data_IF_409270977665
#
_entry.id   IF_409270977665
#
_cell.length_a   1.000
_cell.length_b   1.000
_cell.length_c   1.000
_cell.angle_alpha   90.00
_cell.angle_beta   90.00
_cell.angle_gamma   90.00
#
_symmetry.space_group_name_H-M   'P 1'
#
loop_
_entity.id
_entity.type
_entity.pdbx_description
1 polymer ?
#
# COMPACT_ATOMS: atom_id res chain seq x y z
N UNK A 1 -10.54 -6.02 44.51
CA UNK A 1 -10.70 -7.58 43.94
C UNK A 1 -10.92 -7.76 42.32
N UNK A 2 -10.38 -8.58 41.89
CA UNK A 2 -10.15 -8.88 40.55
C UNK A 2 -10.39 -7.67 38.96
N UNK A 3 -9.01 -7.37 39.18
CA UNK A 3 -8.47 -7.10 37.88
C UNK A 3 -6.87 -7.49 37.73
N UNK A 4 -6.69 -8.27 38.61
CA UNK A 4 -4.96 -9.37 38.69
C UNK A 4 -4.96 -11.01 38.06
N UNK A 5 -6.27 -11.40 37.37
CA UNK A 5 -6.19 -12.47 36.90
C UNK A 5 -6.13 -12.89 35.74
N UNK A 6 -6.29 -11.58 34.71
CA UNK A 6 -6.64 -12.07 33.40
C UNK A 6 -4.94 -11.37 32.64
N UNK A 7 -3.91 -10.85 33.34
CA UNK A 7 -2.96 -10.33 32.88
C UNK A 7 -2.08 -11.58 32.86
N UNK A 8 -2.28 -13.19 33.87
CA UNK A 8 -0.91 -13.58 33.72
C UNK A 8 -1.34 -14.97 32.93
N UNK A 9 -2.96 -14.91 32.02
CA UNK A 9 -2.79 -15.89 30.43
C UNK A 9 -2.84 -15.08 29.23
N UNK A 10 -2.53 -13.85 29.52
CA UNK A 10 -2.28 -13.35 27.47
C UNK A 10 -0.84 -12.73 27.83
N UNK A 11 0.41 -12.87 29.50
CA UNK A 11 1.38 -13.26 29.11
C UNK A 11 2.23 -14.68 28.45
N UNK A 12 1.51 -15.46 28.72
CA UNK A 12 1.85 -17.49 28.90
C UNK A 12 1.07 -17.30 27.38
N UNK A 13 0.62 -16.62 26.21
CA UNK A 13 -0.03 -16.94 24.93
C UNK A 13 1.16 -16.16 24.00
N UNK A 14 1.75 -14.54 24.57
CA UNK A 14 2.34 -13.96 23.84
C UNK A 14 3.67 -14.37 24.09
N UNK A 15 4.46 -14.97 25.53
CA UNK A 15 5.91 -15.27 25.46
C UNK A 15 6.12 -16.49 24.63
N UNK A 16 4.93 -17.66 24.81
CA UNK A 16 5.25 -18.58 23.63
C UNK A 16 4.89 -18.40 22.38
N UNK A 17 4.30 -17.53 22.16
CA UNK A 17 4.51 -16.99 20.71
C UNK A 17 5.49 -16.97 20.02
N UNK A 18 6.43 -15.61 20.31
CA UNK A 18 7.52 -15.11 19.37
C UNK A 18 8.75 -16.02 19.46
N UNK A 19 8.89 -16.63 20.36
CA UNK A 19 10.22 -17.57 20.70
C UNK A 19 9.43 -19.32 19.75
N UNK A 20 8.33 -19.42 19.76
CA UNK A 20 8.29 -20.15 19.20
C UNK A 20 7.77 -19.94 16.98
N UNK A 21 7.53 -18.85 17.16
CA UNK A 21 7.04 -18.18 15.76
C UNK A 21 8.21 -18.50 15.25
N UNK A 22 9.47 -18.46 15.31
CA UNK A 22 10.93 -18.79 14.98
C UNK A 22 11.36 -20.07 14.45
N UNK A 23 11.11 -20.35 15.70
CA UNK A 23 11.25 -22.33 15.17
C UNK A 23 9.66 -23.24 14.47
N UNK A 24 9.05 -22.32 14.24
CA UNK A 24 8.21 -22.57 13.22
C UNK A 24 7.80 -22.81 11.81
N UNK A 25 9.00 -21.65 11.42
CA UNK A 25 9.58 -22.09 10.12
C UNK A 25 10.41 -22.64 9.84
N UNK A 26 10.72 -23.33 11.02
CA UNK A 26 12.22 -24.17 10.94
C UNK A 26 11.52 -25.54 10.53
N UNK A 27 10.09 -26.03 10.91
CA UNK A 27 9.40 -27.34 10.94
C UNK A 27 8.06 -27.15 10.11
N UNK A 28 8.13 -26.51 9.19
CA UNK A 28 7.10 -26.92 8.15
C UNK A 28 7.62 -28.27 7.50
N UNK A 29 6.59 -29.33 7.94
CA UNK A 29 6.46 -30.99 7.41
C UNK A 29 7.24 -30.90 5.75
N UNK A 30 8.28 -31.60 5.24
CA UNK A 30 7.84 -31.60 3.79
C UNK A 30 6.86 -32.23 3.17
N UNK A 31 6.47 -31.43 2.35
CA UNK A 31 4.63 -31.93 1.54
C UNK A 31 5.41 -32.79 0.56
N UNK A 32 5.25 -33.32 0.16
CA UNK A 32 5.88 -34.28 -1.07
C UNK A 32 3.98 -34.56 -1.36
N UNK A 33 3.42 -33.73 -2.38
CA UNK A 33 1.87 -34.00 -3.08
C UNK A 33 2.49 -34.40 -3.86
N UNK A 34 2.27 -35.44 -4.45
CA UNK A 34 2.54 -36.26 -6.15
C UNK A 34 1.06 -36.31 -6.78
N UNK A 35 1.20 -34.31 -7.46
CA UNK A 35 0.28 -34.54 -8.52
C UNK A 35 0.66 -34.00 -9.67
N UNK A 36 0.66 -35.01 -10.92
CA UNK A 36 0.71 -35.03 -12.39
C UNK A 36 -0.20 -34.09 -12.99
N UNK A 37 -0.13 -33.30 -13.04
CA UNK A 37 -0.84 -32.50 -14.33
C UNK A 37 -0.41 -30.74 -13.92
N UNK A 38 -0.24 -30.16 -15.50
CA UNK A 38 0.56 -28.08 -15.17
C UNK A 38 -0.52 -27.85 -14.68
N UNK A 39 -0.23 -27.50 -13.41
CA UNK A 39 -1.28 -26.88 -12.30
C UNK A 39 -0.36 -25.20 -12.58
N UNK A 40 -1.62 -24.49 -12.72
CA UNK A 40 -0.86 -23.01 -13.06
C UNK A 40 -1.40 -22.02 -11.63
N UNK A 41 0.18 -21.83 -11.46
CA UNK A 41 0.57 -20.90 -10.16
C UNK A 41 0.05 -19.35 -10.51
N UNK A 42 -0.96 -19.04 -9.62
CA UNK A 42 -1.25 -17.51 -9.73
C UNK A 42 -0.18 -16.41 -9.29
N UNK A 43 0.40 -16.72 -8.25
CA UNK A 43 1.41 -15.82 -7.45
C UNK A 43 2.83 -15.95 -8.16
N UNK A 44 3.28 -17.15 -8.71
CA UNK A 44 4.70 -17.57 -9.29
C UNK A 44 4.49 -17.11 -10.31
N UNK A 45 3.61 -17.37 -11.75
CA UNK A 45 3.57 -17.03 -12.89
C UNK A 45 3.41 -15.77 -13.38
N UNK A 46 2.01 -15.21 -12.22
CA UNK A 46 1.71 -13.52 -12.83
C UNK A 46 2.51 -12.72 -12.17
N UNK A 47 2.57 -12.92 -10.86
CA UNK A 47 2.98 -11.54 -9.79
C UNK A 47 4.18 -11.62 -9.74
N UNK A 48 4.78 -12.70 -9.35
CA UNK A 48 6.06 -12.55 -9.61
C UNK A 48 7.20 -12.24 -10.09
N UNK A 49 7.03 -11.69 -12.17
CA UNK A 49 7.71 -11.12 -12.62
C UNK A 49 7.85 -10.02 -12.06
N UNK A 50 6.38 -8.97 -12.00
CA UNK A 50 5.92 -7.69 -11.29
C UNK A 50 7.24 -7.31 -10.55
N UNK A 51 6.78 -7.86 -9.38
CA UNK A 51 7.77 -8.18 -8.13
C UNK A 51 9.17 -8.22 -8.36
N UNK A 52 10.00 -9.11 -8.81
CA UNK A 52 10.99 -8.88 -9.49
C UNK A 52 11.25 -7.60 -10.22
N UNK A 53 10.90 -7.08 -10.79
CA UNK A 53 10.95 -6.04 -11.86
C UNK A 53 11.21 -5.02 -10.68
N UNK A 54 9.92 -4.76 -9.41
CA UNK A 54 9.80 -3.58 -8.62
C UNK A 54 11.57 -3.66 -7.81
N UNK A 55 11.90 -5.04 -7.41
CA UNK A 55 12.85 -5.22 -6.72
C UNK A 55 14.16 -4.54 -7.04
N UNK A 56 14.22 -5.12 -8.52
CA UNK A 56 15.38 -4.26 -9.14
C UNK A 56 15.45 -3.08 -9.26
N UNK A 57 14.40 -2.13 -9.53
CA UNK A 57 13.75 -0.78 -9.67
C UNK A 57 14.31 -0.20 -7.72
N UNK A 58 14.10 -0.67 -7.21
CA UNK A 58 13.99 -0.13 -6.13
C UNK A 58 15.54 -0.47 -5.52
N UNK A 59 16.46 -2.07 -6.07
CA UNK A 59 17.49 -2.31 -6.12
C UNK A 59 18.86 -1.04 -6.10
N UNK A 60 18.27 -0.91 -7.88
CA UNK A 60 18.64 0.63 -8.04
C UNK A 60 18.96 1.83 -7.53
N UNK A 61 17.49 2.24 -6.98
CA UNK A 61 17.30 3.36 -6.12
C UNK A 61 18.27 3.23 -4.79
N UNK A 62 18.84 2.25 -4.55
CA UNK A 62 19.33 2.07 -3.55
C UNK A 62 18.12 2.02 -2.05
N UNK A 63 16.49 1.96 -2.63
CA UNK A 63 15.41 2.56 -1.56
C UNK A 63 15.43 1.31 -0.52
N UNK A 64 15.32 0.04 -1.55
CA UNK A 64 15.04 -0.84 -0.13
C UNK A 64 16.08 -2.21 -0.60
N UNK A 65 16.63 -2.77 0.38
CA UNK A 65 17.80 -4.08 0.23
C UNK A 65 17.05 -5.48 -0.21
N UNK A 66 16.30 -5.30 -0.99
CA UNK A 66 15.55 -6.61 -1.51
C UNK A 66 16.36 -7.38 -2.58
N UNK A 67 16.78 -8.56 -2.42
CA UNK A 67 17.27 -9.23 -3.53
C UNK A 67 16.48 -9.97 -3.56
N UNK A 68 16.26 -10.88 -5.03
CA UNK A 68 15.98 -12.08 -4.98
C UNK A 68 16.72 -12.86 -5.59
N UNK A 69 16.75 -14.10 -4.86
CA UNK A 69 16.85 -15.37 -4.81
C UNK A 69 16.73 -16.52 -5.81
N UNK A 70 17.54 -16.51 -6.61
CA UNK A 70 17.36 -17.46 -7.84
C UNK A 70 17.34 -18.88 -7.18
N UNK A 71 18.38 -18.91 -6.53
CA UNK A 71 18.41 -20.22 -6.37
C UNK A 71 17.11 -21.23 -5.35
N UNK A 72 16.77 -19.83 -4.44
CA UNK A 72 15.57 -20.86 -3.48
C UNK A 72 14.16 -20.19 -4.16
N UNK A 73 14.00 -19.23 -5.09
CA UNK A 73 12.85 -18.48 -5.49
C UNK A 73 12.34 -17.97 -4.49
N UNK A 74 13.18 -17.47 -3.65
CA UNK A 74 12.83 -16.35 -2.45
C UNK A 74 13.51 -14.86 -2.55
N UNK A 75 12.37 -13.85 -2.01
CA UNK A 75 13.21 -12.70 -1.71
C UNK A 75 14.04 -12.75 0.13
N UNK A 76 15.44 -11.76 -0.14
CA UNK A 76 16.18 -12.06 0.79
C UNK A 76 16.60 -10.59 1.07
N UNK A 77 16.73 -10.10 2.04
CA UNK A 77 17.40 -9.05 2.86
C UNK A 77 18.67 -9.20 2.61
N UNK A 78 19.35 -8.31 2.03
CA UNK A 78 21.05 -8.34 1.77
C UNK A 78 21.48 -6.95 1.40
N UNK A 79 22.17 -6.24 2.54
CA UNK A 79 22.52 -4.62 2.78
C UNK A 79 23.71 -4.76 2.99
N UNK A 80 24.82 -3.89 2.60
CA UNK A 80 25.82 -3.71 3.49
C UNK A 80 25.74 -2.55 4.39
N UNK A 81 26.89 -2.34 5.21
CA UNK A 81 26.86 -1.01 6.03
C UNK A 81 26.98 0.00 5.29
N UNK A 82 27.06 0.41 4.24
CA UNK A 82 27.12 1.24 3.22
C UNK A 82 25.70 1.88 2.84
N UNK A 83 25.61 1.04 2.03
CA UNK A 83 24.18 1.01 1.50
C UNK A 83 22.90 1.29 2.80
N UNK A 84 23.00 0.65 3.72
CA UNK A 84 22.36 0.89 5.12
C UNK A 84 22.43 2.31 5.27
N UNK A 85 23.34 3.01 5.68
CA UNK A 85 23.73 4.38 5.71
C UNK A 85 23.31 5.00 4.94
N UNK A 86 23.45 5.18 3.62
CA UNK A 86 22.65 5.94 2.34
C UNK A 86 21.32 5.72 2.49
N UNK A 87 20.45 4.57 2.83
CA UNK A 87 19.17 4.34 2.69
C UNK A 87 18.55 5.47 4.03
N UNK A 88 19.22 5.29 5.12
CA UNK A 88 18.71 5.52 6.06
C UNK A 88 18.85 7.27 5.84
N UNK A 89 20.29 7.67 5.36
CA UNK A 89 20.13 9.07 4.99
C UNK A 89 19.55 10.23 3.79
N UNK A 90 18.82 9.00 2.66
CA UNK A 90 17.91 9.27 1.84
C UNK A 90 16.56 9.42 2.30
N UNK A 91 16.19 8.89 3.35
CA UNK A 91 14.86 8.61 4.23
C UNK A 91 14.70 9.75 4.83
N UNK A 92 16.16 10.59 5.92
CA UNK A 92 16.07 11.65 6.45
C UNK A 92 15.75 12.54 6.27
N UNK A 93 16.78 13.04 4.64
CA UNK A 93 16.39 13.84 3.41
C UNK A 93 14.78 13.75 2.84
N UNK A 94 14.19 12.84 2.90
CA UNK A 94 12.59 12.76 2.26
C UNK A 94 11.62 13.27 3.38
N UNK A 95 12.19 13.00 4.48
CA UNK A 95 11.16 13.56 5.73
C UNK A 95 11.76 15.16 5.91
N UNK A 96 12.98 15.46 6.06
CA UNK A 96 13.29 17.25 5.37
C UNK A 96 12.57 17.51 4.57
N UNK A 97 12.61 17.00 3.50
CA UNK A 97 11.81 17.47 2.41
C UNK A 97 10.53 17.79 2.63
N UNK A 98 10.05 17.18 3.29
CA UNK A 98 8.29 17.16 3.51
C UNK A 98 8.21 18.16 4.81
N UNK A 99 9.19 18.54 5.54
CA UNK A 99 9.12 19.72 6.35
C UNK A 99 8.90 20.31 5.58
N UNK A 100 9.87 20.97 4.91
CA UNK A 100 9.96 22.05 3.88
C UNK A 100 8.84 21.90 3.32
N UNK A 101 8.00 21.56 2.81
CA UNK A 101 7.34 21.23 1.94
C UNK A 101 6.04 22.18 3.21
N UNK A 102 5.82 22.04 4.07
CA UNK A 102 5.35 22.40 5.09
C UNK A 102 5.28 24.05 4.80
N UNK A 103 6.76 24.86 4.91
CA UNK A 103 7.33 26.15 4.93
C UNK A 103 6.44 26.59 3.89
N UNK A 104 6.48 26.08 2.77
CA UNK A 104 6.00 26.64 1.38
C UNK A 104 4.62 26.56 1.40
N UNK A 105 3.90 25.97 2.24
CA UNK A 105 2.42 26.15 2.21
C UNK A 105 2.46 26.89 2.91
N UNK A 106 2.87 26.99 4.04
CA UNK A 106 2.87 28.18 5.01
C UNK A 106 2.92 29.53 4.27
N UNK A 107 4.21 29.80 3.92
CA UNK A 107 4.58 30.91 2.92
C UNK A 107 3.26 30.89 1.96
N UNK A 108 3.06 30.29 0.91
CA UNK A 108 2.03 30.69 0.08
C UNK A 108 0.49 30.73 0.69
N UNK A 109 0.33 30.71 1.77
CA UNK A 109 -0.68 30.94 2.87
C UNK A 109 -0.72 32.22 3.15
N UNK A 110 0.37 33.25 3.93
CA UNK A 110 0.71 34.08 4.39
C UNK A 110 0.79 35.25 2.84
N UNK A 111 1.23 34.62 1.84
CA UNK A 111 1.15 35.62 0.86
C UNK A 111 -0.04 35.95 -0.62
N UNK A 112 -0.94 35.16 0.56
CA UNK A 112 -3.06 35.21 -0.32
C UNK A 112 -2.68 34.80 -1.67
N UNK A 113 -1.86 33.50 -2.10
CA UNK A 113 -1.69 32.64 -3.17
C UNK A 113 -2.46 31.48 -2.54
N UNK A 114 -4.44 31.43 -2.71
CA UNK A 114 -4.53 30.06 -2.39
C UNK A 114 -4.54 28.91 -3.26
N UNK A 115 -4.71 29.15 -4.78
CA UNK A 115 -4.25 28.10 -5.49
C UNK A 115 -3.38 27.30 -5.94
N UNK A 116 -2.20 28.26 -5.88
CA UNK A 116 -0.18 27.43 -5.60
C UNK A 116 -0.64 26.79 -3.66
N UNK A 117 -1.41 27.37 -2.79
CA UNK A 117 -1.49 27.03 -1.30
C UNK A 117 -2.05 25.35 -1.75
N UNK A 118 -3.58 25.05 -2.52
CA UNK A 118 -3.73 23.96 -2.44
C UNK A 118 -3.23 23.08 -3.38
N UNK A 119 -2.40 23.76 -4.03
CA UNK A 119 -1.46 22.62 -5.28
C UNK A 119 -0.19 22.07 -4.34
N UNK A 120 0.58 22.78 -3.15
CA UNK A 120 1.52 22.66 -2.86
C UNK A 120 0.80 21.70 -1.44
N UNK A 121 -0.61 21.90 -0.84
CA UNK A 121 -1.30 21.24 0.39
C UNK A 121 -1.36 19.48 -0.26
N UNK A 122 -2.19 19.38 -1.53
CA UNK A 122 -2.38 18.31 -2.62
C UNK A 122 -0.74 17.48 -2.15
N UNK A 123 0.61 18.06 -3.14
CA UNK A 123 1.33 17.25 -3.09
C UNK A 123 2.30 16.96 -2.05
N UNK A 124 1.78 17.98 -0.64
CA UNK A 124 2.56 17.78 0.40
C UNK A 124 1.65 15.87 0.98
N UNK A 125 0.23 16.47 0.95
CA UNK A 125 -1.00 14.96 1.60
C UNK A 125 -0.15 14.01 0.93
N UNK A 126 0.05 14.00 -0.63
CA UNK A 126 0.61 13.07 -1.16
C UNK A 126 1.60 12.16 -0.73
N UNK A 127 2.50 12.67 -0.77
CA UNK A 127 4.26 12.83 -0.26
C UNK A 127 4.20 11.97 1.14
N UNK A 128 3.11 12.90 2.14
CA UNK A 128 3.06 12.53 3.51
C UNK A 128 2.85 10.62 3.57
N UNK A 129 1.63 10.67 3.13
CA UNK A 129 1.06 9.14 2.03
C UNK A 129 1.99 8.03 1.83
N UNK A 130 2.44 8.39 0.74
CA UNK A 130 4.09 7.53 0.10
C UNK A 130 5.11 7.47 1.60
N UNK A 131 5.64 8.33 1.68
CA UNK A 131 6.59 8.17 2.88
C UNK A 131 5.55 7.21 4.22
N UNK A 132 4.78 7.76 4.88
CA UNK A 132 4.45 6.47 5.68
C UNK A 132 4.03 5.22 5.00
N UNK A 133 3.78 5.15 3.89
CA UNK A 133 4.09 3.69 3.43
C UNK A 133 5.54 2.79 3.30
N UNK A 134 6.13 3.58 3.26
CA UNK A 134 7.70 3.31 2.85
C UNK A 134 8.43 3.82 4.18
N UNK A 135 8.11 4.20 5.36
CA UNK A 135 8.78 4.27 6.34
C UNK A 135 9.29 3.13 7.21
N UNK A 136 10.71 3.18 7.25
CA UNK A 136 11.21 1.87 8.53
C UNK A 136 12.70 2.49 8.21
N UNK A 137 13.13 1.96 9.34
CA UNK A 137 14.46 2.61 9.69
C UNK A 137 15.10 1.38 9.79
N UNK A 138 14.60 0.10 9.75
CA UNK A 138 15.10 -0.95 9.41
C UNK A 138 14.46 -1.66 8.46
N UNK A 139 15.33 -2.44 7.56
CA UNK A 139 14.73 -3.23 6.24
C UNK A 139 13.32 -4.01 6.89
N UNK A 140 12.05 -3.91 5.65
CA UNK A 140 10.73 -4.52 6.53
C UNK A 140 10.75 -6.34 6.11
N UNK A 141 11.54 -6.86 7.34
CA UNK A 141 11.51 -8.16 7.16
C UNK A 141 10.22 -8.86 6.74
N UNK A 142 9.27 -8.09 7.66
CA UNK A 142 8.10 -8.61 7.70
C UNK A 142 7.32 -9.17 5.95
N UNK A 143 7.50 -8.03 5.28
CA UNK A 143 7.43 -7.30 3.95
C UNK A 143 7.67 -8.75 2.94
N UNK A 144 9.16 -9.25 3.31
CA UNK A 144 9.70 -9.71 2.42
C UNK A 144 9.27 -11.83 2.98
N UNK A 145 9.29 -11.83 4.32
CA UNK A 145 8.43 -12.98 4.81
C UNK A 145 6.99 -13.46 4.76
N UNK A 146 6.20 -12.25 4.41
CA UNK A 146 4.89 -12.66 3.95
C UNK A 146 4.89 -12.85 2.29
N UNK A 147 5.77 -11.98 1.38
CA UNK A 147 5.91 -12.42 0.20
C UNK A 147 6.23 -14.11 0.09
N UNK A 148 7.41 -14.55 0.84
CA UNK A 148 7.96 -15.55 0.61
C UNK A 148 7.08 -16.87 1.31
N UNK A 149 6.41 -16.90 2.17
CA UNK A 149 5.50 -17.28 2.96
C UNK A 149 4.20 -17.26 1.60
N UNK A 150 3.88 -16.36 0.58
CA UNK A 150 2.56 -16.43 0.32
C UNK A 150 3.64 -17.56 -1.39
N UNK A 151 4.77 -17.37 -1.54
CA UNK A 151 5.40 -17.85 -2.65
C UNK A 151 5.24 -19.22 -2.04
N UNK A 152 5.76 -19.60 -1.31
CA UNK A 152 5.65 -20.94 -0.95
C UNK A 152 4.51 -22.19 -0.42
N UNK A 153 3.56 -21.27 -0.38
CA UNK A 153 1.77 -21.70 -0.37
C UNK A 153 1.71 -21.25 -1.68
N UNK A 154 1.82 -20.37 -3.23
CA UNK A 154 1.07 -21.05 -4.34
C UNK A 154 2.15 -21.96 -4.99
N UNK A 155 3.42 -22.36 -4.35
CA UNK A 155 3.93 -23.64 -4.97
C UNK A 155 3.36 -24.73 -4.64
N UNK A 156 2.54 -24.78 -3.19
CA UNK A 156 2.10 -26.05 -2.63
C UNK A 156 0.78 -26.24 -2.75
N UNK A 157 -0.14 -24.91 -3.12
CA UNK A 157 -1.63 -25.19 -4.22
C UNK A 157 -1.58 -25.43 -4.52
N UNK A 158 -2.40 -26.60 -4.94
CA UNK A 158 -2.65 -26.95 -6.60
C UNK A 158 -3.89 -26.38 -6.71
N UNK A 159 -3.72 -25.63 -7.84
CA UNK A 159 -5.11 -24.56 -8.87
C UNK A 159 -6.08 -25.54 -9.35
N UNK A 160 -6.89 -25.76 -9.54
CA UNK A 160 -7.57 -26.87 -10.77
C UNK A 160 -8.17 -25.79 -11.53
N UNK A 161 -8.29 -24.33 -11.54
CA UNK A 161 -9.23 -23.49 -12.53
C UNK A 161 -8.69 -22.89 -13.13
N UNK A 162 -9.18 -23.56 -14.58
CA UNK A 162 -8.51 -22.94 -15.98
C UNK A 162 -9.06 -21.67 -15.95
N UNK A 163 -8.81 -19.94 -15.67
CA UNK A 163 -9.24 -19.01 -15.44
C UNK A 163 -8.37 -18.00 -16.63
N UNK A 164 -8.76 -17.37 -17.68
CA UNK A 164 -9.00 -16.64 -18.25
C UNK A 164 -7.74 -15.19 -17.61
N UNK A 165 -6.92 -15.56 -17.27
CA UNK A 165 -5.94 -14.34 -16.58
C UNK A 165 -5.13 -13.48 -17.30
N UNK A 166 -5.99 -13.34 -18.86
CA UNK A 166 -5.11 -12.24 -19.68
C UNK A 166 -5.31 -10.76 -18.99
N UNK A 167 -6.91 -10.79 -18.50
CA UNK A 167 -7.04 -9.20 -18.10
C UNK A 167 -6.12 -9.04 -17.09
N UNK A 168 -6.03 -10.02 -15.73
CA UNK A 168 -5.55 -9.78 -14.65
C UNK A 168 -3.86 -9.28 -14.72
N UNK A 169 -3.19 -9.70 -16.26
CA UNK A 169 -1.73 -9.65 -16.59
C UNK A 169 -2.00 -8.20 -17.02
N UNK A 170 -2.53 -7.77 -17.94
CA UNK A 170 -3.12 -6.19 -18.21
C UNK A 170 -2.38 -5.33 -17.48
N UNK A 171 -4.24 -5.66 -16.67
CA UNK A 171 -3.76 -4.61 -15.32
C UNK A 171 -2.59 -4.76 -14.53
N UNK A 172 -2.12 -5.64 -14.03
CA UNK A 172 -0.97 -5.81 -13.49
C UNK A 172 0.17 -4.77 -14.27
N UNK A 173 0.12 -5.08 -15.53
CA UNK A 173 0.93 -4.19 -16.45
C UNK A 173 0.76 -2.73 -16.19
N UNK A 174 -0.80 -2.60 -16.55
CA UNK A 174 -0.81 -1.37 -16.75
C UNK A 174 -0.83 -0.73 -15.19
N UNK A 175 -1.15 -1.25 -13.76
CA UNK A 175 -0.82 -0.49 -12.78
C UNK A 175 0.60 -0.36 -12.58
N UNK A 176 1.94 -1.42 -13.12
CA UNK A 176 3.13 -1.07 -12.55
C UNK A 176 3.49 -0.27 -13.39
N UNK A 177 3.03 0.37 -14.30
CA UNK A 177 3.32 1.77 -15.08
C UNK A 177 3.05 2.58 -14.40
N UNK A 178 2.28 3.03 -13.59
CA UNK A 178 1.91 4.54 -12.33
C UNK A 178 3.03 5.24 -11.87
N UNK A 179 4.01 4.05 -11.66
CA UNK A 179 5.15 4.87 -11.23
C UNK A 179 5.69 5.84 -12.22
N UNK A 180 6.08 5.28 -13.30
CA UNK A 180 6.94 5.61 -14.37
C UNK A 180 6.17 6.86 -14.71
N UNK A 181 5.07 6.78 -15.55
CA UNK A 181 4.03 7.84 -15.60
C UNK A 181 3.51 9.09 -14.95
N UNK A 182 3.60 8.45 -13.19
CA UNK A 182 3.43 9.86 -12.74
C UNK A 182 4.75 10.78 -12.45
N UNK A 183 5.93 9.77 -12.69
CA UNK A 183 7.25 10.90 -12.86
C UNK A 183 7.40 11.59 -14.20
N UNK A 184 7.05 11.08 -15.36
CA UNK A 184 7.21 12.08 -16.33
C UNK A 184 6.29 12.98 -16.25
N UNK A 185 5.16 12.71 -15.67
CA UNK A 185 4.20 14.14 -15.32
C UNK A 185 4.58 15.68 -14.45
N UNK A 186 5.15 14.73 -13.18
CA UNK A 186 6.22 15.70 -12.57
C UNK A 186 7.31 16.59 -13.10
N UNK A 187 7.93 15.32 -13.84
CA UNK A 187 9.23 15.95 -14.70
C UNK A 187 8.13 16.76 -15.78
N UNK A 188 7.96 16.88 -16.19
CA UNK A 188 6.85 18.13 -17.68
C UNK A 188 6.58 18.87 -16.56
N UNK A 189 5.88 18.93 -15.42
CA UNK A 189 5.50 19.93 -14.89
C UNK A 189 6.66 21.18 -14.11
N UNK A 190 7.55 20.61 -13.64
CA UNK A 190 9.27 21.29 -13.36
C UNK A 190 9.61 21.62 -14.28
N UNK A 191 9.71 21.26 -15.89
CA UNK A 191 10.04 21.94 -17.21
C UNK A 191 9.35 22.61 -17.28
N UNK A 192 8.20 23.29 -17.47
CA UNK A 192 7.55 24.01 -17.61
C UNK A 192 7.20 25.67 -16.23
N UNK A 193 7.64 25.06 -14.87
CA UNK A 193 7.50 25.78 -14.36
C UNK A 193 8.21 25.38 -12.73
N UNK A 194 9.72 25.73 -12.70
CA UNK A 194 10.28 25.19 -12.00
C UNK A 194 10.32 25.75 -10.34
N UNK A 195 9.26 27.14 -10.47
CA UNK A 195 8.98 27.68 -8.73
C UNK A 195 7.59 26.14 -8.97
N UNK A 196 6.74 25.74 -9.76
CA UNK A 196 5.81 24.88 -8.95
C UNK A 196 5.91 24.51 -7.53
N UNK A 197 5.24 24.51 -6.76
CA UNK A 197 4.97 24.06 -5.16
C UNK A 197 4.74 22.30 -5.30
N UNK A 198 5.29 21.45 -4.22
CA UNK A 198 6.07 22.29 -3.35
C UNK A 198 7.26 21.52 -3.68
N UNK A 199 7.84 21.99 -4.97
CA UNK A 199 9.54 21.33 -5.16
C UNK A 199 10.53 22.15 -4.99
N UNK A 200 11.36 21.71 -4.51
CA UNK A 200 13.02 22.41 -4.15
C UNK A 200 12.91 23.67 -5.11
N UNK A 201 12.38 24.05 -6.35
CA UNK A 201 13.17 25.30 -6.72
C UNK A 201 11.98 26.45 -5.95
N UNK A 202 10.96 25.81 -5.35
CA UNK A 202 9.48 27.06 -4.89
C UNK A 202 10.63 27.17 -3.22
N UNK A 203 10.83 26.34 -3.21
CA UNK A 203 11.70 26.56 -1.74
C UNK A 203 13.70 27.59 -1.63
N UNK A 204 13.87 27.12 -2.59
CA UNK A 204 15.38 27.61 -3.09
C UNK A 204 15.56 28.87 -3.72
N UNK A 205 14.25 28.96 -4.59
CA UNK A 205 14.35 30.23 -5.63
C UNK A 205 13.55 31.59 -5.01
N UNK A 206 13.13 31.19 -3.98
CA UNK A 206 12.07 31.78 -3.17
C UNK A 206 11.24 32.37 -3.79
N UNK A 207 10.28 32.18 -4.31
CA UNK A 207 9.42 32.73 -5.56
C UNK A 207 8.04 33.32 -4.55
N UNK A 208 8.11 34.51 -4.30
CA UNK A 208 7.68 35.18 -3.73
C UNK A 208 5.91 36.18 -3.98
N UNK A 209 5.80 35.86 -5.07
CA UNK A 209 4.35 36.46 -5.97
C UNK A 209 3.56 35.83 -6.31
N UNK A 210 3.28 34.79 -6.34
CA UNK A 210 2.17 33.46 -6.62
C UNK A 210 2.30 33.19 -8.24
N UNK A 211 3.50 34.01 -8.11
CA UNK A 211 3.99 33.81 -10.02
C UNK A 211 5.42 33.18 -10.27
N UNK A 212 5.11 33.06 -11.81
CA UNK A 212 6.54 32.33 -12.18
C UNK A 212 8.03 33.35 -12.35
N UNK A 213 9.00 32.70 -11.57
CA UNK A 213 10.16 33.32 -11.90
C UNK A 213 10.78 33.20 -12.85
N UNK A 214 11.33 34.15 -13.45
CA UNK A 214 12.08 34.46 -14.64
C UNK A 214 13.34 33.76 -14.76
N UNK A 215 13.07 32.25 -15.71
CA UNK A 215 14.04 31.26 -15.89
C UNK A 215 15.54 32.05 -15.85
N UNK A 216 15.68 33.46 -16.94
CA UNK A 216 16.50 33.69 -17.29
C UNK A 216 17.67 33.98 -16.48
N UNK A 217 16.55 34.38 -14.83
CA UNK A 217 18.09 34.60 -13.74
C UNK A 217 18.35 32.97 -13.07
N UNK A 218 17.77 31.48 -13.36
CA UNK A 218 18.40 30.89 -12.32
C UNK A 218 19.76 30.48 -13.61
N UNK A 219 20.94 30.48 -12.57
CA UNK A 219 21.84 29.29 -13.24
C UNK A 219 21.52 28.44 -13.83
N UNK A 220 22.09 27.59 -15.17
CA UNK A 220 21.51 26.22 -15.80
C UNK A 220 22.43 25.19 -14.79
N UNK A 221 23.71 25.28 -14.00
CA UNK A 221 23.58 24.01 -12.84
C UNK A 221 22.94 24.43 -12.20
N UNK A 222 22.69 25.21 -11.24
CA UNK A 222 21.38 25.03 -10.07
C UNK A 222 20.02 24.57 -10.57
N UNK A 223 19.72 24.63 -11.63
CA UNK A 223 18.69 24.42 -12.20
C UNK A 223 19.12 22.84 -12.61
N UNK A 224 19.62 22.34 -13.22
CA UNK A 224 19.48 20.82 -13.30
C UNK A 224 19.85 20.06 -11.78
N UNK A 225 20.66 20.77 -11.04
CA UNK A 225 20.47 20.15 -9.68
C UNK A 225 19.16 19.78 -8.98
N UNK A 226 18.24 21.15 -9.10
CA UNK A 226 16.86 20.79 -8.69
C UNK A 226 16.16 19.77 -9.34
N UNK A 227 16.26 20.08 -10.55
CA UNK A 227 15.46 18.49 -11.37
C UNK A 227 16.18 17.27 -11.20
N UNK A 228 17.18 16.82 -10.88
CA UNK A 228 17.64 15.67 -10.22
C UNK A 228 17.46 15.39 -8.97
N UNK A 229 18.01 16.39 -8.10
CA UNK A 229 17.23 15.99 -6.89
C UNK A 229 15.22 15.62 -6.83
N UNK A 230 15.04 16.64 -6.82
CA UNK A 230 13.47 16.36 -6.93
C UNK A 230 12.72 15.16 -7.66
N UNK A 231 13.53 15.08 -8.75
CA UNK A 231 13.09 13.80 -9.82
C UNK A 231 13.45 12.54 -8.72
N UNK A 232 14.79 12.40 -8.28
CA UNK A 232 15.20 11.21 -7.72
C UNK A 232 14.13 11.28 -6.03
N UNK A 233 14.34 12.22 -5.56
CA UNK A 233 13.01 11.76 -4.44
C UNK A 233 11.64 11.25 -4.80
N UNK A 234 11.20 11.91 -5.79
CA UNK A 234 9.91 11.60 -6.33
C UNK A 234 10.00 10.08 -6.80
N UNK A 235 10.20 9.78 -7.35
CA UNK A 235 11.01 7.86 -8.23
C UNK A 235 11.44 7.27 -6.66
N UNK A 236 12.14 7.85 -6.20
CA UNK A 236 12.22 6.51 -5.08
C UNK A 236 10.77 6.47 -3.82
N UNK A 237 10.15 8.01 -3.57
CA UNK A 237 9.31 7.75 -2.79
C UNK A 237 8.20 6.97 -3.25
N UNK A 238 7.63 6.96 -4.80
CA UNK A 238 6.75 6.42 -5.44
C UNK A 238 7.12 4.94 -5.44
N UNK A 239 8.00 4.61 -5.90
CA UNK A 239 8.65 3.19 -6.11
C UNK A 239 8.75 2.31 -4.86
N UNK A 240 9.00 2.86 -3.88
CA UNK A 240 9.05 2.57 -2.55
C UNK A 240 7.76 2.15 -2.02
N UNK A 241 6.90 3.00 -1.79
CA UNK A 241 5.63 3.21 -1.17
C UNK A 241 5.15 2.45 -2.35
N UNK A 242 5.05 2.47 -3.28
CA UNK A 242 4.16 1.49 -4.43
C UNK A 242 4.03 -0.12 -4.38
N UNK A 243 5.55 -0.11 -4.08
CA UNK A 243 6.04 -1.88 -3.67
C UNK A 243 5.15 -2.29 -2.00
N UNK A 244 5.28 -1.56 -1.23
CA UNK A 244 4.70 -1.90 -0.05
C UNK A 244 3.23 -1.82 0.21
N UNK A 245 2.70 -0.81 -0.64
CA UNK A 245 1.07 -0.75 -0.60
C UNK A 245 0.47 -1.49 -2.12
N UNK A 246 1.06 -1.94 -2.74
CA UNK A 246 0.45 -2.29 -4.29
C UNK A 246 1.23 -4.13 -4.46
N UNK A 247 2.53 -4.18 -3.77
CA UNK A 247 2.21 -5.72 -4.01
C UNK A 247 2.40 -6.22 -2.72
N UNK A 248 3.16 -5.78 -1.89
CA UNK A 248 3.09 -6.52 -0.42
C UNK A 248 1.76 -6.65 0.42
N UNK A 249 0.71 -5.69 -0.08
CA UNK A 249 -0.61 -5.56 0.98
C UNK A 249 -1.80 -6.29 -0.23
N UNK A 250 -2.20 -5.18 -1.01
CA UNK A 250 -2.97 -5.34 -2.08
C UNK A 250 -3.10 -6.94 -2.70
N UNK A 251 -1.97 -7.21 -3.60
CA UNK A 251 -1.27 -8.33 -4.43
C UNK A 251 -2.03 -9.67 -3.39
N UNK A 252 -1.29 -9.24 -1.73
CA UNK A 252 -1.50 -10.79 -1.04
C UNK A 252 -3.06 -10.73 -0.47
N UNK A 253 -4.33 -9.55 -0.70
CA UNK A 253 -5.50 -9.77 -0.12
C UNK A 253 -6.13 -10.40 -1.37
N UNK A 254 -5.92 -9.91 -2.45
CA UNK A 254 -6.22 -10.67 -3.81
C UNK A 254 -5.67 -11.71 -4.28
N UNK A 255 -4.63 -12.56 -3.44
CA UNK A 255 -3.93 -13.89 -3.77
C UNK A 255 -4.75 -14.93 -2.69
N UNK A 256 -5.27 -14.43 -1.07
CA UNK A 256 -5.74 -15.22 -0.18
C UNK A 256 -7.34 -15.11 -1.06
N UNK A 257 -8.11 -13.85 -1.44
CA UNK A 257 -9.38 -13.91 -1.84
C UNK A 257 -9.55 -14.74 -2.73
N UNK A 258 -8.85 -15.55 -3.87
CA UNK A 258 -8.80 -16.11 -4.75
C UNK A 258 -8.16 -17.59 -4.16
N UNK A 259 -7.61 -17.65 -3.11
CA UNK A 259 -7.25 -18.95 -2.63
C UNK A 259 -8.62 -19.72 -1.39
N UNK A 260 -9.26 -18.27 -0.89
CA UNK A 260 -10.21 -19.11 -0.66
C UNK A 260 -10.93 -18.96 -0.85
N UNK A 261 -11.77 -18.76 -2.21
CA UNK A 261 -12.85 -18.83 -2.95
C UNK A 261 -12.45 -20.17 -3.80
N UNK A 262 -11.09 -20.83 -3.81
CA UNK A 262 -10.53 -22.23 -4.80
C UNK A 262 -11.10 -22.89 -3.33
N UNK A 263 -10.61 -22.37 -2.13
CA UNK A 263 -10.64 -23.59 -0.97
C UNK A 263 -12.03 -23.99 -0.45
N UNK A 264 -13.31 -23.21 -0.55
CA UNK A 264 -14.46 -22.87 -0.65
C UNK A 264 -15.32 -23.94 -1.44
N UNK A 265 -14.49 -24.56 -2.51
CA UNK A 265 -15.68 -25.77 -3.51
C UNK A 265 -14.58 -26.69 -2.84
N UNK A 266 -14.19 -27.03 -2.07
CA UNK A 266 -13.51 -28.38 -1.64
C UNK A 266 -13.97 -29.06 -0.52
N UNK A 267 -14.14 -30.39 -0.61
CA UNK A 267 -14.61 -31.20 0.76
C UNK A 267 -13.87 -30.78 2.13
N UNK A 268 -14.08 -30.46 3.27
CA UNK A 268 -14.06 -30.48 4.58
C UNK A 268 -12.84 -30.72 4.71
N UNK A 269 -12.45 -32.36 4.84
CA UNK A 269 -10.79 -32.89 5.18
C UNK A 269 -9.67 -32.40 4.91
N UNK A 270 -10.18 -31.67 3.02
CA UNK A 270 -9.04 -31.25 2.28
C UNK A 270 -9.15 -29.60 2.54
N UNK A 271 -9.65 -29.05 2.33
CA UNK A 271 -9.98 -27.47 2.84
C UNK A 271 -9.29 -27.00 4.04
N UNK A 272 -9.67 -27.62 4.72
CA UNK A 272 -9.42 -27.58 6.06
C UNK A 272 -7.86 -26.85 6.54
N UNK A 273 -7.47 -27.96 6.03
CA UNK A 273 -5.85 -27.99 6.58
C UNK A 273 -5.07 -26.96 5.43
N UNK A 274 -5.42 -26.44 4.31
CA UNK A 274 -4.83 -25.65 3.48
C UNK A 274 -5.93 -24.11 4.08
N UNK A 275 -7.49 -24.27 4.44
CA UNK A 275 -7.58 -22.92 5.05
C UNK A 275 -6.79 -22.50 6.19
N UNK A 276 -6.20 -23.38 7.54
CA UNK A 276 -5.23 -22.90 8.49
C UNK A 276 -3.84 -22.24 8.06
N UNK A 277 -3.56 -22.95 6.32
CA UNK A 277 -2.51 -22.02 6.01
C UNK A 277 -2.49 -20.89 5.59
N UNK A 278 -4.05 -20.61 4.89
CA UNK A 278 -4.28 -19.27 5.14
C UNK A 278 -4.48 -18.00 6.25
N UNK A 279 -4.85 -18.60 7.21
CA UNK A 279 -4.91 -18.13 8.50
C UNK A 279 -3.81 -17.59 8.82
N UNK A 280 -2.60 -18.50 8.61
CA UNK A 280 -1.12 -18.01 9.26
C UNK A 280 -0.83 -16.76 8.06
N UNK A 281 -1.08 -17.02 6.75
CA UNK A 281 -0.82 -15.66 5.69
C UNK A 281 -1.72 -14.31 6.16
N UNK A 282 -2.97 -14.58 6.84
CA UNK A 282 -3.76 -13.47 6.49
C UNK A 282 -2.89 -12.48 8.48
N UNK A 283 -2.44 -13.80 9.00
CA UNK A 283 -2.15 -12.97 10.37
C UNK A 283 -0.54 -12.63 9.73
N UNK A 284 0.41 -13.03 9.15
CA UNK A 284 1.43 -12.13 8.45
C UNK A 284 1.34 -11.40 7.93
N UNK A 285 -0.16 -10.95 7.14
CA UNK A 285 -0.21 -9.75 6.01
C UNK A 285 -0.71 -8.80 7.36
N UNK A 286 -1.63 -8.91 8.21
CA UNK A 286 -1.99 -8.05 9.14
C UNK A 286 -0.99 -7.74 10.17
N UNK A 287 -0.04 -8.44 10.33
CA UNK A 287 1.06 -7.75 11.00
C UNK A 287 1.53 -6.76 10.16
N UNK A 288 1.73 -7.35 9.18
CA UNK A 288 2.70 -6.31 8.15
C UNK A 288 2.19 -4.79 8.42
N UNK A 289 0.74 -4.79 7.91
CA UNK A 289 0.23 -3.99 7.44
C UNK A 289 -0.76 -2.96 8.42
N UNK A 290 -0.99 -3.70 9.98
CA UNK A 290 -1.70 -2.80 10.49
C UNK A 290 -1.54 -1.37 10.79
N UNK A 291 -0.31 -1.55 11.73
CA UNK A 291 0.23 -0.16 12.20
C UNK A 291 0.38 1.16 11.32
N UNK A 292 0.91 0.46 10.06
CA UNK A 292 2.12 1.69 9.10
C UNK A 292 0.56 1.51 7.61
N UNK A 293 0.23 0.89 6.98
CA UNK A 293 0.17 0.70 5.39
C UNK A 293 -1.45 1.38 5.69
N UNK A 294 -2.11 0.60 6.60
CA UNK A 294 -3.58 0.38 6.84
C UNK A 294 -3.91 1.79 7.28
N UNK A 295 -3.48 2.44 8.54
CA UNK A 295 -4.22 3.79 9.07
C UNK A 295 -3.64 5.06 8.36
N UNK A 296 -2.91 4.93 7.40
CA UNK A 296 -2.18 6.01 6.67
C UNK A 296 -3.06 5.83 5.23
N UNK A 297 -3.06 5.03 4.50
CA UNK A 297 -4.55 4.93 3.94
C UNK A 297 -5.98 5.11 4.03
N UNK A 298 -6.25 4.71 5.49
CA UNK A 298 -7.26 5.08 5.60
C UNK A 298 -7.85 6.73 6.54
N UNK A 299 -6.47 7.30 6.65
CA UNK A 299 -6.54 8.69 7.01
C UNK A 299 -5.95 9.72 6.12
N UNK A 300 -4.69 8.96 5.49
CA UNK A 300 -4.36 10.09 3.86
C UNK A 300 -5.33 10.01 2.86
N UNK A 301 -6.11 8.94 2.58
CA UNK A 301 -6.42 8.94 1.32
C UNK A 301 -7.74 9.29 1.05
N UNK A 302 -8.70 9.89 2.43
CA UNK A 302 -9.89 10.58 2.38
C UNK A 302 -9.57 11.99 2.32
N UNK A 303 -8.33 12.38 3.43
CA UNK A 303 -8.28 13.73 3.08
C UNK A 303 -7.72 14.22 1.91
N UNK A 304 -7.23 13.29 1.26
CA UNK A 304 -6.85 13.59 -0.14
C UNK A 304 -8.00 13.79 -1.38
N UNK A 305 -8.76 12.86 -1.06
CA UNK A 305 -9.96 13.04 -1.82
C UNK A 305 -11.19 14.39 -1.88
N UNK A 306 -10.98 14.69 -0.34
CA UNK A 306 -11.60 15.78 0.44
C UNK A 306 -11.11 17.31 -0.32
N UNK A 307 -9.91 17.07 -0.17
CA UNK A 307 -8.99 18.75 -0.79
C UNK A 307 -8.88 18.14 -2.62
N UNK A 308 -8.75 17.24 -2.97
CA UNK A 308 -8.67 17.16 -4.33
C UNK A 308 -10.64 17.94 -4.77
N UNK A 309 -11.28 16.89 -4.53
CA UNK A 309 -12.30 17.71 -5.11
C UNK A 309 -13.19 19.26 -4.13
N UNK A 310 -12.53 19.27 -3.21
CA UNK A 310 -12.96 20.53 -2.84
C UNK A 310 -12.20 21.77 -4.23
N UNK A 311 -10.77 21.54 -4.31
CA UNK A 311 -10.21 22.15 -5.71
C UNK A 311 -10.44 22.02 -6.71
N UNK A 312 -10.96 20.85 -7.18
CA UNK A 312 -11.77 20.89 -8.68
C UNK A 312 -12.77 21.69 -8.50
N UNK A 313 -13.74 21.76 -7.43
CA UNK A 313 -14.86 22.48 -7.59
C UNK A 313 -14.56 24.05 -7.21
N UNK A 314 -14.05 24.84 -6.02
CA UNK A 314 -13.80 26.26 -5.71
C UNK A 314 -13.01 27.17 -6.57
N UNK A 315 -11.60 25.90 -6.83
CA UNK A 315 -10.40 26.82 -7.46
C UNK A 315 -9.99 26.41 -8.77
N UNK A 316 -11.32 25.74 -10.00
CA UNK A 316 -10.76 25.36 -11.20
C UNK A 316 -10.63 26.48 -11.86
N UNK A 317 -10.94 27.69 -11.99
CA UNK A 317 -10.43 28.97 -12.56
C UNK A 317 -8.88 29.30 -11.89
N UNK A 318 -8.89 29.48 -10.80
CA UNK A 318 -7.79 30.06 -9.73
C UNK A 318 -6.20 29.17 -10.27
N UNK A 319 -6.27 27.65 -10.62
CA UNK A 319 -5.58 27.11 -10.82
C UNK A 319 -5.01 27.14 -12.41
N UNK A 320 -3.92 27.27 -13.12
CA UNK A 320 -3.58 26.94 -14.52
C UNK A 320 -3.33 25.87 -15.12
N UNK A 321 -3.68 25.41 -16.30
CA UNK A 321 -3.16 24.05 -16.47
C UNK A 321 -2.01 24.27 -16.82
N UNK A 322 -0.77 22.83 -16.90
CA UNK A 322 -1.17 21.42 -16.59
C UNK A 322 -1.30 21.69 -15.18
N UNK A 323 -1.16 22.39 -14.02
CA UNK A 323 -1.64 22.15 -12.31
C UNK A 323 -2.25 21.94 -12.05
N UNK A 324 -3.14 22.10 -12.61
CA UNK A 324 -4.78 21.45 -12.29
C UNK A 324 -5.19 20.09 -12.39
N UNK A 325 -4.15 19.75 -13.33
CA UNK A 325 -4.56 17.91 -13.51
C UNK A 325 -4.21 17.07 -12.53
N UNK A 326 -3.65 17.57 -11.64
CA UNK A 326 -2.89 17.20 -10.07
C UNK A 326 -3.96 16.75 -9.50
N UNK A 327 -5.10 17.32 -9.26
CA UNK A 327 -6.07 17.32 -8.73
C UNK A 327 -7.25 15.78 -8.90
N UNK A 328 -7.77 16.16 -10.13
CA UNK A 328 -8.67 15.31 -10.77
C UNK A 328 -7.90 13.86 -10.32
N UNK A 329 -6.48 13.54 -11.14
CA UNK A 329 -5.44 12.60 -10.59
C UNK A 329 -5.36 12.02 -9.48
N UNK A 330 -4.92 13.23 -8.69
CA UNK A 330 -5.03 12.62 -7.19
C UNK A 330 -6.45 11.88 -6.68
N UNK A 331 -7.60 12.95 -6.73
CA UNK A 331 -9.15 11.81 -6.58
C UNK A 331 -9.44 10.66 -7.18
N UNK A 332 -8.86 10.47 -8.36
CA UNK A 332 -9.39 9.12 -8.89
C UNK A 332 -8.38 8.20 -8.23
N UNK A 333 -7.20 8.66 -8.08
CA UNK A 333 -5.99 7.30 -7.73
C UNK A 333 -6.26 7.34 -5.84
N UNK A 334 -6.81 8.20 -5.30
CA UNK A 334 -6.94 7.88 -4.22
C UNK A 334 -8.31 6.86 -3.64
N UNK A 335 -9.48 7.88 -4.68
CA UNK A 335 -10.71 6.48 -4.93
C UNK A 335 -10.57 5.41 -4.86
N UNK A 336 -10.18 5.25 -6.47
CA UNK A 336 -9.90 3.95 -6.75
C UNK A 336 -9.07 2.68 -5.60
N UNK A 337 -8.11 3.33 -5.06
CA UNK A 337 -6.71 3.03 -4.38
C UNK A 337 -7.39 2.68 -3.21
N UNK A 338 -8.53 2.90 -2.60
CA UNK A 338 -9.42 3.01 -1.16
C UNK A 338 -10.38 2.21 -1.41
N UNK A 339 -11.32 2.29 -2.45
CA UNK A 339 -12.36 1.42 -3.03
C UNK A 339 -11.67 -0.16 -3.07
N UNK A 340 -10.98 -0.53 -4.08
CA UNK A 340 -9.60 -1.82 -4.39
C UNK A 340 -9.57 -2.15 -3.05
N UNK A 341 -9.11 -1.51 -1.95
CA UNK A 341 -8.36 -2.14 -0.80
C UNK A 341 -9.39 -2.58 -0.08
N UNK A 342 -10.67 -1.70 0.46
CA UNK A 342 -11.34 -2.11 1.38
C UNK A 342 -12.89 -3.14 0.52
N UNK A 343 -12.95 -2.85 -0.77
CA UNK A 343 -14.00 -4.01 -1.36
C UNK A 343 -13.20 -4.92 -1.70
N UNK A 344 -11.74 -5.82 -1.88
CA UNK A 344 -11.23 -7.15 -2.11
C UNK A 344 -10.94 -7.24 -0.33
N UNK A 345 -11.46 -6.75 0.29
CA UNK A 345 -11.04 -6.96 2.48
C UNK A 345 -12.60 -7.64 2.48
N UNK A 346 -13.71 -6.47 2.68
CA UNK A 346 -14.76 -6.86 2.52
C UNK A 346 -15.19 -8.19 1.74
N UNK A 347 -14.89 -8.30 0.55
CA UNK A 347 -15.19 -9.91 -0.27
C UNK A 347 -14.01 -10.89 0.07
N UNK A 348 -13.23 -11.04 0.67
CA UNK A 348 -12.18 -11.62 1.40
C UNK A 348 -13.34 -12.65 2.95
N UNK A 349 -13.64 -11.27 3.42
CA UNK A 349 -14.19 -12.02 4.84
C UNK A 349 -15.65 -12.85 4.13
N UNK A 350 -16.58 -11.97 3.54
CA UNK A 350 -17.46 -13.09 2.94
C UNK A 350 -17.50 -14.00 2.26
N UNK A 351 -16.51 -14.34 1.32
CA UNK A 351 -16.03 -15.52 1.03
C UNK A 351 -15.47 -16.60 1.90
N UNK A 352 -14.78 -16.09 3.43
CA UNK A 352 -13.95 -17.26 4.00
C UNK A 352 -15.31 -17.55 5.00
N UNK A 353 -16.51 -16.82 5.26
CA UNK A 353 -17.62 -16.95 6.04
C UNK A 353 -18.51 -18.27 5.34
N UNK A 354 -18.77 -18.11 3.51
CA UNK A 354 -19.42 -18.37 3.29
C UNK A 354 -18.68 -19.79 3.19
N UNK A 355 -17.22 -20.25 2.53
CA UNK A 355 -16.48 -21.00 2.66
C UNK A 355 -16.88 -22.10 4.03
N UNK A 356 -16.85 -21.71 5.10
CA UNK A 356 -16.79 -22.21 6.29
C UNK A 356 -17.72 -22.89 6.68
N UNK A 357 -18.96 -21.66 6.35
CA UNK A 357 -20.68 -22.16 6.67
C UNK A 357 -21.19 -23.45 5.37
N UNK A 358 -20.35 -23.25 3.85
CA UNK A 358 -20.79 -24.43 3.47
C UNK A 358 -20.02 -26.23 4.21
N UNK A 359 -19.05 -25.85 4.90
CA UNK A 359 -18.38 -26.98 5.30
C UNK A 359 -19.40 -27.40 6.90
N UNK A 360 -19.93 -26.25 7.49
CA UNK A 360 -20.48 -26.73 8.78
C UNK A 360 -22.05 -27.65 8.21
N UNK A 361 -22.60 -26.81 6.95
CA UNK A 361 -23.63 -27.76 6.42
C UNK A 361 -23.49 -29.24 6.40
N UNK A 362 -21.81 -29.66 5.37
CA UNK A 362 -21.57 -30.88 5.23
C UNK A 362 -21.41 -31.59 6.53
N UNK A 363 -20.71 -30.69 7.43
CA UNK A 363 -20.20 -31.69 8.86
C UNK A 363 -21.53 -32.02 9.97
N UNK A 364 -22.67 -31.82 9.83
CA UNK A 364 -23.86 -31.44 10.60
C UNK A 364 -23.54 -33.24 11.30
N UNK A 365 -23.51 -34.13 10.68
CA UNK A 365 -23.49 -35.74 11.58
C UNK A 365 -22.29 -35.72 11.73
N UNK A 366 -21.28 -35.43 12.44
CA UNK A 366 -19.85 -36.06 12.76
C UNK A 366 -19.39 -35.05 14.57
N UNK A 367 -19.53 -34.96 15.21
CA UNK A 367 -19.31 -34.04 16.73
C UNK A 367 -17.96 -33.71 16.57
N UNK A 368 -17.31 -34.53 16.10
CA UNK A 368 -15.79 -34.15 16.20
C UNK A 368 -15.43 -32.83 15.16
N UNK A 369 -16.03 -33.20 13.87
CA UNK A 369 -15.68 -31.96 12.92
C UNK A 369 -16.57 -30.72 13.16
N UNK A 370 -17.25 -30.72 13.73
CA UNK A 370 -17.99 -29.73 14.54
C UNK A 370 -17.59 -29.30 15.39
N UNK A 371 -16.70 -29.54 16.24
CA UNK A 371 -15.55 -28.82 17.46
C UNK A 371 -15.09 -28.27 16.37
N UNK A 372 -14.16 -28.56 15.34
CA UNK A 372 -12.69 -28.28 14.48
C UNK A 372 -13.53 -26.96 13.08
N UNK A 373 -14.61 -27.15 13.11
CA UNK A 373 -15.46 -25.57 12.14
C UNK A 373 -15.44 -24.32 13.08
N UNK A 374 -16.14 -24.71 15.03
CA UNK A 374 -16.28 -24.11 15.66
C UNK A 374 -14.88 -22.87 16.16
N UNK A 375 -13.66 -23.90 15.71
CA UNK A 375 -12.35 -23.08 15.84
C UNK A 375 -11.66 -22.09 14.29
N UNK A 376 -12.42 -22.13 13.45
CA UNK A 376 -12.35 -21.65 11.72
C UNK A 376 -13.03 -20.14 12.47
N UNK A 377 -12.16 -19.14 12.04
CA UNK A 377 -12.13 -17.53 12.20
C UNK A 377 -12.38 -17.71 10.39
N UNK A 378 -13.08 -16.71 9.96
CA UNK A 378 -13.29 -16.05 8.70
C UNK A 378 -11.78 -15.25 8.46
N UNK A 379 -11.41 -14.91 7.79
CA UNK A 379 -9.92 -14.21 7.20
C UNK A 379 -10.59 -12.46 7.19
N UNK A 380 -9.48 -11.97 8.19
CA UNK A 380 -10.46 -10.69 7.79
C UNK A 380 -8.75 -9.52 7.61
N UNK A 381 -9.33 -8.42 7.07
CA UNK A 381 -8.24 -7.43 7.00
C UNK A 381 -8.09 -6.48 8.49
N UNK A 382 -7.40 -6.89 9.18
CA UNK A 382 -7.93 -5.93 10.83
C UNK A 382 -6.59 -4.61 10.19
N UNK A 383 -7.29 -3.38 11.02
CA UNK A 383 -6.87 -2.15 11.61
C UNK A 383 -6.95 -2.01 12.68
N UNK A 384 -5.87 -1.73 13.78
CA UNK A 384 -6.08 -1.82 15.32
C UNK A 384 -7.09 -2.71 15.34
N UNK A 385 -7.96 -2.69 16.57
CA UNK A 385 -9.00 -3.60 16.80
C UNK A 385 -9.68 -3.78 15.91
N UNK A 386 -10.26 -3.09 14.74
CA UNK A 386 -11.73 -3.09 14.30
C UNK A 386 -10.84 -4.26 12.84
N UNK A 387 -11.40 -4.51 11.95
CA UNK A 387 -11.55 -5.07 10.50
C UNK A 387 -12.45 -4.20 9.38
N UNK A 388 -12.11 -4.17 7.89
CA UNK A 388 -12.34 -3.50 6.97
C UNK A 388 -13.51 -4.41 6.63
N UNK A 389 -14.76 -4.23 6.74
CA UNK A 389 -16.12 -4.41 6.05
C UNK A 389 -16.36 -3.94 4.81
N UNK A 390 -17.49 -5.14 3.87
CA UNK A 390 -17.94 -4.28 2.70
C UNK A 390 -18.85 -3.45 2.34
N UNK A 391 -19.29 -2.54 4.22
CA UNK A 391 -19.84 -1.20 4.05
C UNK A 391 -18.98 -0.37 4.15
N UNK A 392 -17.42 -0.52 4.65
CA UNK A 392 -16.22 0.03 4.73
C UNK A 392 -16.80 1.42 3.71
N UNK A 393 -16.20 1.06 2.31
CA UNK A 393 -16.37 1.52 1.62
C UNK A 393 -17.50 2.49 0.94
N UNK A 394 -18.45 1.83 1.14
CA UNK A 394 -19.76 3.10 1.37
C UNK A 394 -19.42 4.17 2.08
N UNK A 395 -19.32 3.97 3.17
CA UNK A 395 -19.02 4.91 4.57
C UNK A 395 -17.61 5.66 3.98
N UNK A 396 -16.61 5.49 4.20
CA UNK A 396 -15.95 5.74 3.52
C UNK A 396 -16.23 7.25 2.23
N UNK A 397 -16.65 6.80 1.20
CA UNK A 397 -16.98 7.55 0.47
C UNK A 397 -17.58 8.90 0.81
N UNK A 398 -19.14 8.10 1.62
CA UNK A 398 -20.35 9.31 1.68
C UNK A 398 -19.48 9.90 2.78
N UNK A 399 -18.41 10.09 3.59
CA UNK A 399 -18.05 11.25 4.30
C UNK A 399 -17.07 11.52 3.75
N UNK A 400 -16.45 11.36 3.03
CA UNK A 400 -15.64 12.70 2.03
C UNK A 400 -16.44 13.33 1.15
N UNK A 401 -17.46 12.62 0.58
CA UNK A 401 -18.71 13.91 0.07
C UNK A 401 -18.91 14.71 0.79
N UNK A 402 -19.62 14.25 2.23
CA UNK A 402 -20.43 15.05 3.26
C UNK A 402 -19.38 16.43 3.93
N UNK A 403 -17.88 15.69 3.78
CA UNK A 403 -17.31 16.77 4.27
C UNK A 403 -16.59 17.28 3.33
N UNK A 404 -16.73 17.05 2.04
CA UNK A 404 -16.36 18.16 0.91
C UNK A 404 -17.14 19.19 0.92
N UNK A 405 -18.74 18.74 0.96
CA UNK A 405 -19.74 19.44 0.93
C UNK A 405 -19.64 20.93 1.93
N UNK A 406 -19.50 20.24 3.66
CA UNK A 406 -19.63 21.20 4.56
C UNK A 406 -18.65 22.46 4.13
N UNK A 407 -17.52 21.72 3.58
CA UNK A 407 -16.17 22.41 3.32
C UNK A 407 -16.74 23.63 2.04
N UNK A 408 -17.18 23.24 1.23
CA UNK A 408 -17.80 24.15 0.14
C UNK A 408 -18.92 25.33 0.88
N UNK A 409 -19.57 25.07 1.54
CA UNK A 409 -20.58 25.14 2.30
C UNK A 409 -19.80 26.89 3.13
N UNK A 410 -18.87 25.87 4.18
CA UNK A 410 -18.28 26.96 5.11
C UNK A 410 -17.50 28.25 4.36
N UNK A 411 -16.59 27.82 2.99
CA UNK A 411 -15.93 28.82 2.14
C UNK A 411 -16.98 29.52 1.47
N UNK A 412 -18.25 29.67 1.40
CA UNK A 412 -19.35 30.67 0.21
C UNK A 412 -19.57 31.28 1.65
N UNK A 413 -19.66 30.99 3.17
CA UNK A 413 -20.32 32.03 3.77
C UNK A 413 -18.73 32.94 4.33
N UNK A 414 -17.95 32.65 3.69
CA UNK A 414 -16.93 33.84 4.06
C UNK A 414 -16.78 34.55 2.70
N UNK A 415 -16.67 34.50 2.16
CA UNK A 415 -16.75 35.16 0.66
C UNK A 415 -18.01 36.14 0.86
#
# INVERSE_FOLDING_TARGET
>A
MSVKVIGASLNECINLGESRFLSLTERLPEWKLSCGKHSFKMLSEIFLPYVKFQIKVLKFLKAAPFVFDKVNNEITTSETKIERIFRQLVQILEWAYLCAMCTVVYRLKENGCPGKMMEAAMCFNCTLNLLLYSYGWDPNEKAVELLNALVKFDKNFDFSQKGTWTALRLTLFLVSTVPMNACFCILGRFLLDPCAPPYLGSILLNCQNCGTTDRNKIQWFMWAGIIIVDTFHIITSIHNSFFYFFFALLVTIYALLQYVTAVGKRKMKQGFKIYRCLQIVEILMNDFGKFRIMPSTLVVAPITQILALLTIVKFHDRIPLPGFLIFPMAYLLAMVGLTVLESMSGLLVVRSEYAISAWKIESTRKSVQGRQLRCLQSLKVRFRSNFLDRLTTLVSHNFCLEQTVSLLIMLDSVA
#
